data_IF_772033291271
#
_entry.id   IF_772033291271
#
_cell.length_a   1.000
_cell.length_b   1.000
_cell.length_c   1.000
_cell.angle_alpha   90.00
_cell.angle_beta   90.00
_cell.angle_gamma   90.00
#
_symmetry.space_group_name_H-M   'P 1'
#
loop_
_entity.id
_entity.type
_entity.pdbx_description
1 polymer ?
#
# COMPACT_ATOMS: atom_id res chain seq x y z
N UNK A 1 -40.51 18.44 -49.99
CA UNK A 1 -40.49 19.21 -48.60
C UNK A 1 -38.39 18.85 -48.43
N UNK A 2 -38.01 20.14 -49.02
CA UNK A 2 -37.70 20.92 -47.70
C UNK A 2 -36.24 20.78 -47.07
N UNK A 3 -35.22 21.49 -48.21
CA UNK A 3 -34.16 22.45 -47.47
C UNK A 3 -33.10 22.06 -46.51
N UNK A 4 -31.95 22.32 -46.60
CA UNK A 4 -30.85 23.40 -47.00
C UNK A 4 -29.85 23.18 -47.21
N UNK A 5 -29.10 24.19 -48.06
CA UNK A 5 -28.76 25.28 -47.87
C UNK A 5 -27.25 25.31 -47.39
N UNK A 6 -26.22 26.20 -48.29
CA UNK A 6 -24.66 26.22 -48.03
C UNK A 6 -23.79 25.90 -49.65
N UNK A 7 -23.12 26.68 -49.89
CA UNK A 7 -22.41 28.21 -49.42
C UNK A 7 -21.13 28.12 -49.76
N UNK A 8 -20.72 28.79 -51.17
CA UNK A 8 -19.33 28.72 -51.99
C UNK A 8 -18.31 29.96 -50.85
N UNK A 9 -17.16 29.93 -50.96
CA UNK A 9 -16.41 30.31 -52.44
C UNK A 9 -15.09 29.57 -52.19
N UNK A 10 -14.57 29.68 -53.41
CA UNK A 10 -13.31 29.96 -54.08
C UNK A 10 -12.16 30.09 -52.91
N UNK A 11 -11.15 28.65 -53.32
CA UNK A 11 -10.16 28.56 -52.82
C UNK A 11 -8.97 29.44 -53.87
N UNK A 12 -8.20 30.95 -53.46
CA UNK A 12 -6.91 31.11 -54.34
C UNK A 12 -6.53 32.29 -53.47
N UNK A 13 -5.34 32.62 -53.33
CA UNK A 13 -4.00 33.64 -53.35
C UNK A 13 -3.79 34.11 -51.93
N UNK A 14 -2.51 33.78 -51.33
CA UNK A 14 -1.64 34.30 -50.42
C UNK A 14 -0.83 33.23 -49.55
N UNK A 15 0.16 33.51 -50.08
CA UNK A 15 1.55 32.50 -49.02
C UNK A 15 1.61 33.78 -47.76
N UNK A 16 2.45 34.03 -46.65
CA UNK A 16 4.01 33.63 -46.94
C UNK A 16 4.40 32.55 -46.56
N UNK A 17 5.49 31.81 -46.93
CA UNK A 17 6.06 30.80 -46.33
C UNK A 17 6.78 30.67 -44.99
N UNK A 18 6.36 29.36 -44.34
CA UNK A 18 7.01 29.38 -43.11
C UNK A 18 8.18 28.28 -44.15
N UNK A 19 9.64 28.76 -43.88
CA UNK A 19 10.63 27.87 -44.27
C UNK A 19 10.67 26.58 -43.47
N UNK A 20 11.50 25.47 -44.18
CA UNK A 20 11.27 24.26 -43.11
C UNK A 20 12.71 24.44 -42.40
N UNK A 21 12.80 24.86 -40.72
CA UNK A 21 13.48 25.44 -39.83
C UNK A 21 14.40 23.56 -39.86
N UNK A 22 15.32 23.46 -40.51
CA UNK A 22 15.72 21.70 -39.99
C UNK A 22 16.64 22.10 -38.47
N UNK A 23 15.31 21.25 -37.41
CA UNK A 23 16.31 21.11 -36.35
C UNK A 23 17.06 20.04 -36.55
N UNK A 24 18.43 20.13 -36.80
CA UNK A 24 19.07 19.13 -36.69
C UNK A 24 19.39 18.57 -35.25
N UNK A 25 18.39 17.51 -34.81
CA UNK A 25 19.02 16.71 -33.52
C UNK A 25 19.47 15.74 -33.89
N UNK A 26 20.94 16.26 -33.71
CA UNK A 26 22.54 15.63 -33.36
C UNK A 26 22.21 14.78 -32.19
N UNK A 27 22.10 13.47 -31.96
CA UNK A 27 22.38 12.92 -30.57
C UNK A 27 23.91 13.05 -30.52
N UNK A 28 23.94 14.33 -29.63
CA UNK A 28 24.94 14.62 -28.35
C UNK A 28 25.14 13.70 -27.89
N UNK A 29 26.43 12.98 -28.50
CA UNK A 29 26.87 12.38 -26.75
C UNK A 29 27.38 12.71 -25.42
N UNK A 30 26.43 12.70 -24.63
CA UNK A 30 27.11 13.30 -23.31
C UNK A 30 28.49 12.22 -22.71
N UNK A 31 29.14 12.17 -23.08
CA UNK A 31 30.32 11.54 -22.75
C UNK A 31 30.29 12.21 -20.89
N UNK A 32 29.98 11.05 -20.28
CA UNK A 32 29.97 11.38 -18.99
C UNK A 32 31.77 10.78 -18.17
N UNK A 33 32.57 12.04 -18.98
CA UNK A 33 33.69 11.29 -17.97
C UNK A 33 33.73 11.54 -16.70
N UNK A 34 34.56 10.63 -15.64
CA UNK A 34 34.37 10.99 -14.24
C UNK A 34 34.87 11.85 -13.63
N UNK A 35 34.82 13.37 -14.23
CA UNK A 35 35.53 14.40 -13.75
C UNK A 35 35.05 14.73 -12.46
N UNK A 36 36.12 15.13 -11.45
CA UNK A 36 36.03 15.20 -9.98
C UNK A 36 35.19 17.01 -10.18
N UNK A 37 33.70 16.97 -9.67
CA UNK A 37 33.29 18.52 -9.14
C UNK A 37 33.31 18.64 -7.21
N UNK A 38 34.85 19.37 -7.49
CA UNK A 38 35.33 18.89 -6.29
C UNK A 38 34.17 20.66 -5.22
N UNK A 39 33.15 19.41 -4.78
CA UNK A 39 32.73 21.12 -3.49
C UNK A 39 33.14 20.56 -2.12
N UNK A 40 34.63 21.36 -1.89
CA UNK A 40 34.75 21.39 -0.62
C UNK A 40 33.91 21.85 0.32
N UNK A 41 33.15 21.27 1.21
CA UNK A 41 32.29 22.01 2.22
C UNK A 41 32.44 21.10 3.42
N UNK A 42 33.65 21.62 4.09
CA UNK A 42 34.20 21.08 5.39
C UNK A 42 33.50 20.93 6.78
N UNK A 43 34.16 19.76 7.11
CA UNK A 43 34.04 18.88 8.75
C UNK A 43 32.01 18.22 7.99
N UNK A 44 32.00 17.42 8.81
CA UNK A 44 32.89 16.28 9.65
C UNK A 44 33.12 15.11 9.42
N UNK A 45 34.43 14.85 9.95
CA UNK A 45 35.04 13.17 10.10
C UNK A 45 34.09 12.32 10.90
N UNK A 46 33.10 11.84 10.60
CA UNK A 46 32.63 10.81 11.77
C UNK A 46 33.65 9.64 11.25
N UNK A 47 34.54 9.53 12.00
CA UNK A 47 34.81 7.54 11.87
C UNK A 47 34.05 6.76 12.61
N UNK A 48 33.13 6.21 11.26
CA UNK A 48 31.56 5.46 11.85
C UNK A 48 32.61 3.87 12.09
N UNK A 49 32.60 2.99 13.36
CA UNK A 49 32.88 1.95 13.23
C UNK A 49 32.16 0.84 12.03
N UNK A 50 33.18 0.29 11.20
CA UNK A 50 32.24 -0.79 10.31
C UNK A 50 31.87 -1.74 10.80
N UNK A 51 30.27 -1.36 10.58
CA UNK A 51 29.16 -2.09 10.62
C UNK A 51 28.98 -3.58 10.41
N UNK A 52 29.30 -4.29 11.03
CA UNK A 52 29.36 -6.07 10.92
C UNK A 52 28.27 -5.82 9.93
N UNK A 53 28.32 -6.82 9.21
CA UNK A 53 27.77 -7.07 7.56
C UNK A 53 26.47 -8.03 8.26
N UNK A 54 25.62 -8.04 8.91
CA UNK A 54 24.81 -8.61 9.11
C UNK A 54 24.30 -9.63 7.97
N UNK A 55 24.34 -11.01 7.79
CA UNK A 55 24.09 -11.51 6.87
C UNK A 55 22.43 -12.07 6.51
N UNK A 56 21.72 -11.21 7.30
CA UNK A 56 20.25 -11.36 7.35
C UNK A 56 19.63 -10.09 6.43
N UNK A 57 20.21 -9.87 5.50
CA UNK A 57 19.29 -9.41 4.15
C UNK A 57 18.66 -10.19 2.99
N UNK A 58 17.93 -10.63 3.63
CA UNK A 58 17.03 -11.26 2.46
C UNK A 58 16.27 -10.08 2.05
N UNK A 59 16.09 -9.71 0.66
CA UNK A 59 16.22 -7.96 -0.22
C UNK A 59 15.04 -7.52 0.92
N UNK A 60 14.82 -6.36 0.75
CA UNK A 60 13.85 -5.66 1.55
C UNK A 60 13.27 -4.54 0.44
N UNK A 61 12.75 -5.94 -0.09
CA UNK A 61 11.37 -5.42 -0.96
C UNK A 61 10.76 -4.45 -0.35
N UNK A 62 10.52 -3.60 -1.70
CA UNK A 62 9.79 -1.72 -1.67
C UNK A 62 8.29 -2.69 -0.57
N UNK A 63 7.75 -1.92 0.51
CA UNK A 63 6.66 -2.63 0.98
C UNK A 63 5.37 -2.58 0.07
N UNK A 64 5.42 -1.88 -1.00
CA UNK A 64 4.19 -1.64 -2.21
C UNK A 64 4.43 -2.60 -3.25
N UNK A 65 5.36 -2.40 -3.51
CA UNK A 65 6.17 -4.27 -4.58
C UNK A 65 5.71 -5.68 -4.19
N UNK A 66 5.32 -5.65 -3.22
CA UNK A 66 4.17 -6.84 -2.30
C UNK A 66 3.10 -7.16 -2.61
N UNK A 67 2.21 -5.86 -2.98
CA UNK A 67 1.16 -5.45 -2.69
C UNK A 67 0.86 -5.23 -4.21
N UNK A 68 1.73 -5.16 -4.90
CA UNK A 68 1.59 -4.95 -6.94
C UNK A 68 1.38 -3.23 -7.14
N UNK A 69 1.18 -2.42 -5.90
CA UNK A 69 1.02 -1.56 -6.30
C UNK A 69 0.12 -1.28 -5.12
N UNK A 70 -1.26 -1.81 -4.76
CA UNK A 70 -2.21 -1.86 -3.88
C UNK A 70 -2.50 -1.10 -2.44
N UNK A 71 -2.84 -0.16 -2.17
CA UNK A 71 -2.85 0.74 -0.99
C UNK A 71 -4.04 0.16 -0.07
N UNK A 72 -4.97 0.04 -0.95
CA UNK A 72 -6.46 -0.71 0.12
C UNK A 72 -6.52 -1.57 -0.13
N UNK A 73 -7.08 -2.34 0.95
CA UNK A 73 -7.56 -3.57 1.01
C UNK A 73 -8.90 -4.15 0.61
N UNK A 74 -9.43 -5.62 0.12
CA UNK A 74 -10.52 -5.62 -0.47
C UNK A 74 -11.42 -5.43 0.38
N UNK A 75 -11.42 -5.85 1.47
CA UNK A 75 -12.33 -5.71 2.58
C UNK A 75 -12.12 -4.30 3.26
N UNK A 76 -12.85 -3.78 3.54
CA UNK A 76 -12.89 -2.87 4.98
C UNK A 76 -12.27 -3.06 6.61
N UNK A 77 -10.89 -3.34 6.87
CA UNK A 77 -10.16 -3.63 7.92
C UNK A 77 -9.76 -1.99 8.83
N UNK A 78 -10.83 -2.04 9.81
CA UNK A 78 -9.91 -1.16 11.00
C UNK A 78 -8.77 -1.58 11.36
N UNK A 79 -8.02 -0.37 11.80
CA UNK A 79 -6.67 -0.92 12.51
C UNK A 79 -6.56 -1.39 13.89
N UNK A 80 -8.02 -1.74 14.67
CA UNK A 80 -8.23 -2.02 15.71
C UNK A 80 -9.05 -3.56 15.80
N UNK A 81 -9.35 -3.67 14.51
CA UNK A 81 -9.98 -5.06 14.19
C UNK A 81 -9.29 -6.31 14.22
N UNK A 82 -9.72 -6.95 14.86
CA UNK A 82 -9.47 -8.14 15.66
C UNK A 82 -9.40 -9.16 14.24
N UNK A 83 -8.33 -10.21 14.48
CA UNK A 83 -8.42 -11.10 13.31
C UNK A 83 -7.65 -12.28 14.11
N UNK A 84 -9.26 -13.45 13.26
CA UNK A 84 -9.14 -14.95 14.02
C UNK A 84 -8.92 -15.67 12.87
N UNK A 85 -7.54 -16.91 13.10
CA UNK A 85 -7.41 -17.67 11.43
C UNK A 85 -8.31 -18.48 11.94
N UNK A 86 -9.33 -18.50 10.60
CA UNK A 86 -10.33 -19.62 10.20
C UNK A 86 -9.77 -21.38 10.00
N UNK A 87 -9.09 -21.51 9.06
CA UNK A 87 -8.28 -22.22 8.76
C UNK A 87 -6.69 -22.33 8.40
N UNK A 88 -5.95 -22.73 9.67
CA UNK A 88 -4.49 -22.70 9.29
C UNK A 88 -4.09 -24.40 8.48
N UNK A 89 -4.09 -24.45 7.33
CA UNK A 89 -4.23 -25.64 6.31
C UNK A 89 -2.29 -25.35 6.35
N UNK A 90 -1.96 -26.50 6.73
CA UNK A 90 -0.38 -26.73 6.69
C UNK A 90 0.30 -27.40 5.57
N UNK A 91 -0.90 -27.51 4.48
CA UNK A 91 -1.06 -27.72 3.13
C UNK A 91 -0.35 -26.19 2.04
N UNK A 92 -0.39 -24.60 2.76
CA UNK A 92 -0.01 -23.88 2.12
C UNK A 92 1.16 -24.19 2.00
N UNK A 93 1.92 -24.02 0.31
CA UNK A 93 2.83 -24.42 -0.21
C UNK A 93 3.55 -22.80 -0.21
N UNK A 94 3.83 -22.53 0.62
CA UNK A 94 4.49 -20.92 0.82
C UNK A 94 5.68 -21.12 1.19
N UNK A 95 6.39 -20.20 0.45
CA UNK A 95 8.00 -20.00 1.33
C UNK A 95 8.43 -19.93 2.54
N UNK A 96 9.44 -19.86 3.30
CA UNK A 96 9.73 -20.03 4.41
C UNK A 96 9.94 -18.44 4.63
N UNK A 97 9.00 -18.14 5.80
CA UNK A 97 8.79 -16.15 6.00
C UNK A 97 8.11 -15.45 5.11
N UNK A 98 7.35 -16.49 4.13
CA UNK A 98 5.97 -15.87 4.08
C UNK A 98 5.21 -14.90 4.82
N UNK A 99 4.56 -13.57 4.23
CA UNK A 99 4.32 -12.90 5.09
C UNK A 99 2.78 -13.46 5.55
N UNK A 100 2.04 -14.14 4.75
CA UNK A 100 0.47 -14.83 4.48
C UNK A 100 0.71 -16.07 5.98
N UNK A 101 1.56 -16.77 5.94
CA UNK A 101 1.87 -17.68 6.80
C UNK A 101 2.10 -16.99 8.16
N UNK A 102 3.09 -16.33 8.01
CA UNK A 102 3.64 -15.67 9.26
C UNK A 102 1.91 -14.78 9.81
N UNK A 103 1.08 -14.32 9.12
CA UNK A 103 -0.30 -13.56 9.45
C UNK A 103 -1.52 -14.30 10.29
N UNK A 104 -0.99 -16.09 9.62
CA UNK A 104 -2.16 -16.90 9.65
C UNK A 104 -1.70 -17.36 11.26
N UNK A 105 -0.50 -17.26 11.31
CA UNK A 105 0.46 -18.20 12.92
C UNK A 105 -0.56 -16.93 13.51
N UNK A 106 0.21 -15.48 13.98
CA UNK A 106 -0.21 -14.45 14.45
C UNK A 106 -2.06 -14.41 14.75
N UNK A 107 -2.42 -14.42 13.78
CA UNK A 107 -4.26 -14.53 14.05
C UNK A 107 -4.77 -15.54 14.72
N UNK A 108 -3.89 -17.12 15.19
CA UNK A 108 -4.20 -17.85 16.18
C UNK A 108 -4.24 -17.16 17.88
N UNK A 109 -3.90 -16.09 17.53
CA UNK A 109 -3.57 -15.19 19.58
C UNK A 109 -4.97 -13.79 19.17
N UNK A 110 -5.94 -13.79 17.91
CA UNK A 110 -7.01 -13.09 17.97
C UNK A 110 -6.18 -11.34 18.13
N UNK A 111 -5.23 -11.40 17.36
CA UNK A 111 -4.29 -10.35 17.68
C UNK A 111 -5.20 -8.85 16.48
N UNK A 112 -5.47 -7.74 17.27
CA UNK A 112 -5.83 -6.46 16.08
C UNK A 112 -4.62 -6.52 14.60
N UNK A 113 -5.19 -6.10 14.04
CA UNK A 113 -4.69 -5.65 12.39
C UNK A 113 -3.38 -4.82 12.30
N UNK A 114 -3.29 -3.78 13.66
CA UNK A 114 -2.41 -2.76 13.82
C UNK A 114 -1.53 -3.74 14.72
N UNK A 115 -1.32 -4.32 15.82
CA UNK A 115 -0.91 -5.37 16.53
C UNK A 115 0.24 -6.32 15.41
N UNK A 116 -0.76 -6.98 14.50
CA UNK A 116 -0.17 -7.93 13.24
C UNK A 116 1.13 -7.46 13.07
N UNK A 117 0.38 -6.02 12.68
CA UNK A 117 1.62 -5.18 11.72
C UNK A 117 2.77 -4.66 12.39
N UNK A 118 2.99 -4.67 13.69
CA UNK A 118 3.82 -4.16 14.94
C UNK A 118 4.70 -5.46 15.04
N UNK A 119 3.80 -6.69 15.04
CA UNK A 119 4.63 -7.82 15.09
C UNK A 119 5.75 -8.53 14.16
N UNK A 120 5.05 -8.16 12.91
CA UNK A 120 5.80 -8.41 11.64
C UNK A 120 7.13 -7.37 11.50
N UNK A 121 7.20 -6.58 12.19
CA UNK A 121 8.29 -4.80 11.19
C UNK A 121 7.49 -4.68 10.19
N UNK A 122 6.26 -4.55 9.88
CA UNK A 122 5.64 -4.30 8.74
C UNK A 122 4.89 -2.83 8.37
N UNK A 123 4.50 -2.73 7.47
CA UNK A 123 3.94 -1.47 7.14
C UNK A 123 2.10 -2.14 7.61
N UNK A 124 1.77 -0.99 7.97
CA UNK A 124 -0.03 -1.33 8.06
C UNK A 124 -0.52 -1.08 7.05
N UNK A 125 -0.72 -0.50 6.15
CA UNK A 125 -0.90 -0.65 4.82
C UNK A 125 -0.95 -1.86 3.79
N UNK A 126 1.00 -2.21 3.62
CA UNK A 126 0.52 -3.77 3.39
C UNK A 126 0.06 -4.64 3.65
N UNK A 127 0.41 -4.74 5.75
CA UNK A 127 -0.34 -5.89 6.29
C UNK A 127 -2.22 -5.76 6.12
N UNK A 128 -2.81 -4.68 5.80
CA UNK A 128 -3.99 -4.47 6.03
C UNK A 128 -4.52 -5.32 4.40
N UNK A 129 -3.53 -4.82 3.52
CA UNK A 129 -4.08 -5.53 1.65
C UNK A 129 -3.76 -6.60 2.25
N UNK A 130 -2.61 -8.02 2.54
CA UNK A 130 -2.64 -9.12 2.38
C UNK A 130 -3.60 -9.86 3.97
N UNK A 131 -3.69 -9.12 4.73
CA UNK A 131 -5.20 -9.82 5.66
C UNK A 131 -6.74 -9.60 4.77
N UNK A 132 -6.66 -8.50 3.81
CA UNK A 132 -7.51 -8.36 2.99
C UNK A 132 -8.05 -9.49 2.14
N UNK A 133 -6.81 -9.71 1.69
CA UNK A 133 -6.45 -10.98 0.59
C UNK A 133 -7.20 -12.19 1.37
N UNK A 134 -6.38 -12.64 2.38
CA UNK A 134 -6.49 -14.16 3.25
C UNK A 134 -8.14 -14.17 3.58
N UNK A 135 -8.66 -12.89 3.93
CA UNK A 135 -10.35 -12.77 4.40
C UNK A 135 -10.77 -13.42 3.14
N UNK A 136 -10.82 -12.55 2.12
CA UNK A 136 -11.48 -13.00 1.05
C UNK A 136 -11.32 -14.44 0.24
N UNK A 137 -10.00 -14.75 0.71
CA UNK A 137 -9.78 -15.83 0.42
C UNK A 137 -10.51 -17.34 1.54
N UNK A 138 -10.72 -16.89 2.49
CA UNK A 138 -11.50 -17.39 3.57
C UNK A 138 -11.03 -18.28 4.51
N UNK A 139 -9.79 -17.82 5.11
CA UNK A 139 -8.69 -18.10 5.74
C UNK A 139 -8.68 -17.29 7.10
N UNK A 140 -8.93 -16.32 6.96
CA UNK A 140 -8.90 -14.83 8.13
C UNK A 140 -10.21 -14.45 8.57
N UNK A 141 -10.58 -15.02 9.68
CA UNK A 141 -12.44 -14.11 10.18
C UNK A 141 -11.52 -12.97 10.53
N UNK A 142 -12.42 -11.60 10.17
CA UNK A 142 -12.39 -10.42 11.06
C UNK A 142 -13.99 -10.66 12.28
N UNK A 143 -13.37 -9.75 13.60
CA UNK A 143 -14.21 -9.50 14.95
C UNK A 143 -13.86 -7.91 14.82
N UNK A 144 -15.22 -7.47 13.90
CA UNK A 144 -15.28 -5.90 14.04
C UNK A 144 -16.17 -5.68 15.92
N UNK A 145 -15.41 -4.88 16.72
CA UNK A 145 -15.86 -4.59 17.63
C UNK A 145 -17.62 -4.38 17.41
N UNK A 146 -18.29 -5.49 18.28
CA UNK A 146 -19.52 -5.10 18.99
C UNK A 146 -20.59 -3.86 18.17
N UNK A 147 -19.88 -2.59 18.54
CA UNK A 147 -20.98 -1.66 18.32
C UNK A 147 -21.55 -1.11 17.20
N UNK A 148 -20.78 -1.32 15.97
CA UNK A 148 -21.72 -1.34 14.69
C UNK A 148 -22.94 -1.84 14.13
N UNK A 149 -22.16 -3.10 14.65
CA UNK A 149 -23.18 -4.00 14.39
C UNK A 149 -24.42 -4.71 15.18
N UNK A 150 -24.46 -4.41 16.57
CA UNK A 150 -24.93 -4.94 17.57
C UNK A 150 -26.75 -4.29 17.26
N UNK A 151 -27.27 -5.13 17.72
CA UNK A 151 -29.10 -4.57 17.05
C UNK A 151 -29.21 -3.71 18.63
N UNK A 152 -30.05 -3.04 17.99
CA UNK A 152 -30.43 -2.22 19.23
C UNK A 152 -30.83 -2.36 20.60
N UNK A 153 -31.26 -4.17 20.44
CA UNK A 153 -31.29 -4.67 21.96
C UNK A 153 -30.00 -5.25 22.37
N UNK A 154 -29.04 -5.45 22.00
CA UNK A 154 -27.77 -5.85 22.43
C UNK A 154 -26.74 -4.64 22.91
N UNK A 155 -27.27 -3.05 22.17
CA UNK A 155 -26.97 -2.05 23.02
C UNK A 155 -27.42 -1.76 24.15
N UNK A 156 -28.80 -1.44 23.88
CA UNK A 156 -29.42 -1.51 25.27
C UNK A 156 -28.84 -2.14 26.31
N UNK A 157 -28.56 -3.47 26.34
CA UNK A 157 -28.31 -4.62 27.23
C UNK A 157 -27.19 -4.50 27.89
N UNK A 158 -25.93 -3.89 26.56
CA UNK A 158 -25.06 -3.10 27.29
C UNK A 158 -25.26 -2.06 28.53
N UNK A 159 -25.80 -1.37 27.86
CA UNK A 159 -25.98 0.06 28.44
C UNK A 159 -26.77 -0.15 29.65
N UNK A 160 -27.71 -1.09 29.80
CA UNK A 160 -28.28 -1.66 31.23
C UNK A 160 -27.39 -2.08 32.28
N UNK A 161 -26.28 -2.58 31.77
CA UNK A 161 -25.74 -3.76 32.64
C UNK A 161 -24.63 -2.65 33.00
N UNK A 162 -24.07 -1.59 32.40
CA UNK A 162 -22.71 -0.44 32.56
C UNK A 162 -23.46 0.23 33.45
N UNK A 163 -24.94 0.41 33.43
CA UNK A 163 -25.38 1.65 34.35
C UNK A 163 -25.64 0.82 35.71
N UNK A 164 -25.93 -0.21 35.95
CA UNK A 164 -26.10 -1.54 36.84
C UNK A 164 -24.80 -1.67 37.73
N UNK A 165 -23.69 -1.56 36.75
CA UNK A 165 -22.55 -1.90 37.70
C UNK A 165 -22.03 -0.20 38.14
N UNK A 166 -22.26 0.74 37.73
CA UNK A 166 -22.01 2.03 38.30
C UNK A 166 -23.03 2.21 38.72
N UNK A 167 -23.95 1.71 39.39
CA UNK A 167 -25.17 2.19 40.42
C UNK A 167 -24.97 1.21 41.30
N UNK A 168 -23.92 0.37 41.65
CA UNK A 168 -23.83 -0.68 42.77
C UNK A 168 -22.33 -0.06 43.54
N UNK A 169 -21.25 0.95 43.41
CA UNK A 169 -20.75 1.50 43.63
C UNK A 169 -21.18 2.56 44.50
#
# INVERSE_FOLDING_TARGET
>A
MSQFGQGMPDYNTGGPGFGPGAEHYGPGAQNFGPGSSQYNTGAYRFDAPAQPKNPRRAGRVRPYALTSGRTQPAVDLPMEAVIETISYHAQFDWPSGDIRAEILRLGTHQLSVAEIAAHLDRSLGMVRVVIGDLVVDGNLRVHSTLTEQASYDERRSLMERTLRGLRAL
#
